data_IF_467056116228
#
_entry.id   IF_467056116228
#
_cell.length_a   1.000
_cell.length_b   1.000
_cell.length_c   1.000
_cell.angle_alpha   90.00
_cell.angle_beta   90.00
_cell.angle_gamma   90.00
#
_symmetry.space_group_name_H-M   'P 1'
#
loop_
_entity.id
_entity.type
_entity.pdbx_description
1 polymer ?
#
# COMPACT_ATOMS: atom_id res chain seq x y z
N UNK A 1 -18.08 3.17 35.46
CA UNK A 1 -16.97 2.83 34.28
C UNK A 1 -17.75 2.67 33.03
N UNK A 2 -17.75 3.68 32.10
CA UNK A 2 -18.68 3.62 30.82
C UNK A 2 -17.33 3.11 30.00
N UNK A 3 -17.58 1.57 29.50
CA UNK A 3 -17.35 1.50 28.18
C UNK A 3 -18.09 2.01 26.94
N UNK A 4 -17.29 2.75 26.57
CA UNK A 4 -17.78 3.99 25.59
C UNK A 4 -17.89 2.51 24.23
N UNK A 5 -19.00 1.70 24.24
CA UNK A 5 -19.22 1.16 23.16
C UNK A 5 -18.67 1.57 21.79
N UNK A 6 -17.16 1.75 21.07
CA UNK A 6 -17.74 2.31 20.00
C UNK A 6 -18.01 1.30 18.81
N UNK A 7 -19.34 1.72 18.49
CA UNK A 7 -20.33 1.77 17.36
C UNK A 7 -20.05 1.28 16.22
N UNK A 8 -18.95 0.61 15.54
CA UNK A 8 -18.43 0.44 13.85
C UNK A 8 -19.87 0.95 13.65
N UNK A 9 -19.68 1.61 11.76
CA UNK A 9 -21.04 1.38 11.25
C UNK A 9 -21.09 0.04 10.53
N UNK A 10 -22.38 -0.31 10.04
CA UNK A 10 -22.63 -1.90 9.64
C UNK A 10 -21.75 -2.06 8.46
N UNK A 11 -21.27 -1.11 7.60
CA UNK A 11 -20.59 -0.80 6.63
C UNK A 11 -18.95 -1.64 7.07
N UNK A 12 -18.56 -1.45 8.17
CA UNK A 12 -17.24 -1.50 8.83
C UNK A 12 -17.24 -2.38 9.15
N UNK A 13 -18.43 -3.15 10.08
CA UNK A 13 -18.64 -4.73 11.00
C UNK A 13 -17.74 -5.33 10.10
N UNK A 14 -17.79 -5.96 8.78
CA UNK A 14 -17.27 -7.10 8.12
C UNK A 14 -15.63 -6.80 7.68
N UNK A 15 -15.36 -5.47 7.71
CA UNK A 15 -13.97 -5.22 7.15
C UNK A 15 -14.31 -4.01 5.32
N UNK A 16 -13.58 -3.61 4.97
CA UNK A 16 -13.66 -3.11 3.85
C UNK A 16 -12.86 -4.10 2.29
N UNK A 17 -13.74 -4.89 1.90
CA UNK A 17 -13.53 -5.32 0.76
C UNK A 17 -12.67 -4.62 -0.29
N UNK A 18 -11.90 -4.84 -0.74
CA UNK A 18 -10.78 -4.02 -2.34
C UNK A 18 -11.35 -4.61 -3.31
N UNK A 19 -11.64 -4.85 -4.63
CA UNK A 19 -11.90 -5.13 -5.69
C UNK A 19 -11.74 -4.36 -7.21
N UNK A 20 -10.09 -4.36 -7.36
CA UNK A 20 -9.97 -3.69 -8.49
C UNK A 20 -10.98 -3.48 -9.91
N UNK A 21 -11.73 -2.50 -10.05
CA UNK A 21 -12.90 -2.01 -11.33
C UNK A 21 -12.41 -2.19 -12.33
N UNK A 22 -10.70 -1.59 -11.99
CA UNK A 22 -9.68 -1.35 -13.40
C UNK A 22 -10.26 0.38 -13.98
N UNK A 23 -10.69 0.92 -12.88
CA UNK A 23 -11.04 2.68 -12.99
C UNK A 23 -9.79 3.80 -12.81
N UNK A 24 -8.86 2.92 -12.40
CA UNK A 24 -7.79 4.17 -12.67
C UNK A 24 -7.60 4.75 -11.19
N UNK A 25 -8.78 4.96 -10.23
CA UNK A 25 -8.75 5.54 -8.92
C UNK A 25 -7.87 5.13 -7.96
N UNK A 26 -7.36 3.89 -7.67
CA UNK A 26 -6.69 3.30 -6.61
C UNK A 26 -5.06 3.77 -7.55
N UNK A 27 -5.15 4.41 -8.62
CA UNK A 27 -3.92 4.81 -8.80
C UNK A 27 -4.01 6.39 -8.68
N UNK A 28 -4.70 7.07 -7.45
CA UNK A 28 -4.44 8.57 -7.83
C UNK A 28 -4.73 8.90 -5.91
N UNK A 29 -4.30 9.74 -5.76
CA UNK A 29 -4.49 10.55 -4.63
C UNK A 29 -4.22 9.40 -3.45
N UNK A 30 -3.04 10.21 -3.08
CA UNK A 30 -2.49 9.34 -2.11
C UNK A 30 -2.92 9.83 -0.36
N UNK A 31 -3.32 10.73 -0.15
CA UNK A 31 -4.52 11.36 0.93
C UNK A 31 -5.14 10.11 1.64
N UNK A 32 -5.77 9.37 1.51
CA UNK A 32 -6.17 8.33 1.60
C UNK A 32 -5.74 7.38 2.13
N UNK A 33 -4.41 6.79 1.82
CA UNK A 33 -3.60 5.27 1.68
C UNK A 33 -2.13 5.04 1.04
N UNK A 34 -1.78 4.23 1.30
CA UNK A 34 -0.03 3.74 1.14
C UNK A 34 -0.26 2.27 0.24
N UNK A 35 0.14 2.28 -1.11
CA UNK A 35 0.94 1.16 -1.54
C UNK A 35 2.13 0.45 -1.07
N UNK A 36 1.59 0.00 0.36
CA UNK A 36 3.02 -1.26 0.65
C UNK A 36 3.09 -2.23 -0.38
N UNK A 37 4.80 -2.74 -0.53
CA UNK A 37 5.49 -3.30 -1.16
C UNK A 37 6.16 -4.82 -0.27
N UNK A 38 5.18 -5.61 -0.80
CA UNK A 38 6.01 -6.92 -0.26
C UNK A 38 7.41 -7.32 -1.06
N UNK A 39 7.77 -7.89 -1.19
CA UNK A 39 9.04 -8.63 -1.28
C UNK A 39 8.71 -9.67 -2.70
N UNK A 40 7.32 -10.36 -2.39
CA UNK A 40 6.73 -10.93 -3.41
C UNK A 40 6.58 -10.11 -4.59
N UNK A 41 6.08 -9.00 -4.48
CA UNK A 41 5.10 -8.17 -5.24
C UNK A 41 6.41 -7.50 -6.22
N UNK A 42 7.36 -7.39 -5.54
CA UNK A 42 8.68 -6.89 -6.28
C UNK A 42 9.61 -7.44 -7.24
N UNK A 43 8.99 -8.94 -6.44
CA UNK A 43 9.44 -9.89 -7.87
C UNK A 43 8.46 -10.51 -8.63
N UNK A 44 7.20 -10.46 -8.24
CA UNK A 44 6.23 -10.51 -9.87
C UNK A 44 6.69 -8.93 -10.89
N UNK A 45 6.56 -7.96 -10.08
CA UNK A 45 6.70 -6.61 -10.52
C UNK A 45 7.76 -6.65 -11.85
N UNK A 46 8.91 -6.81 -11.30
CA UNK A 46 10.31 -6.78 -11.96
C UNK A 46 10.50 -7.86 -12.82
N UNK A 47 9.99 -9.16 -12.49
CA UNK A 47 10.11 -10.16 -14.08
C UNK A 47 9.05 -9.62 -15.05
N UNK A 48 7.77 -9.17 -15.00
CA UNK A 48 7.00 -8.05 -15.89
C UNK A 48 7.46 -7.07 -16.71
N UNK A 49 8.38 -6.62 -16.37
CA UNK A 49 9.36 -5.26 -16.44
C UNK A 49 10.30 -5.43 -17.51
N UNK A 50 10.57 -7.39 -17.38
CA UNK A 50 12.37 -7.77 -17.70
C UNK A 50 13.53 -6.99 -16.89
N UNK A 51 13.27 -6.85 -15.76
CA UNK A 51 14.42 -6.36 -15.22
C UNK A 51 15.34 -7.60 -15.09
N UNK A 52 16.12 -7.53 -15.19
CA UNK A 52 17.31 -9.26 -14.75
C UNK A 52 18.38 -8.62 -13.97
N UNK A 53 18.33 -7.91 -14.45
CA UNK A 53 20.23 -6.75 -13.60
C UNK A 53 19.80 -6.12 -12.27
N UNK A 54 20.89 -6.36 -11.56
CA UNK A 54 20.99 -5.98 -10.20
C UNK A 54 20.89 -4.22 -10.18
N UNK A 55 21.89 -3.70 -11.06
CA UNK A 55 21.91 -2.38 -11.74
C UNK A 55 20.47 -1.48 -12.25
N UNK A 56 20.02 -2.04 -13.09
CA UNK A 56 18.04 -2.12 -13.38
C UNK A 56 17.30 -1.66 -12.02
N UNK A 57 17.39 -2.95 -11.37
CA UNK A 57 16.98 -2.96 -10.14
C UNK A 57 16.97 -1.71 -8.95
N UNK A 58 18.03 -1.44 -9.39
CA UNK A 58 18.40 -0.27 -8.08
C UNK A 58 17.75 0.88 -8.79
N UNK A 59 18.04 1.17 -10.06
CA UNK A 59 17.38 2.27 -10.16
C UNK A 59 15.65 2.54 -10.48
N UNK A 60 15.31 1.39 -10.83
CA UNK A 60 14.06 0.85 -10.51
C UNK A 60 13.19 0.99 -9.57
N UNK A 61 13.72 0.57 -8.20
CA UNK A 61 13.57 0.64 -7.05
C UNK A 61 13.56 2.24 -6.60
N UNK A 62 15.08 3.37 -6.97
CA UNK A 62 15.17 4.78 -6.64
C UNK A 62 14.23 5.03 -7.44
N UNK A 63 13.40 4.82 -8.03
CA UNK A 63 12.59 5.76 -9.21
C UNK A 63 11.37 5.75 -8.93
N UNK A 64 11.05 4.65 -8.29
CA UNK A 64 9.53 4.43 -8.11
C UNK A 64 8.53 3.80 -6.82
N UNK A 65 10.11 3.75 -5.96
CA UNK A 65 10.05 3.29 -4.65
C UNK A 65 9.85 4.15 -3.43
N UNK A 66 9.60 4.44 -2.24
CA UNK A 66 9.60 5.69 -1.24
C UNK A 66 9.94 4.62 0.13
N UNK A 67 10.44 5.10 1.08
CA UNK A 67 10.58 4.34 2.21
C UNK A 67 9.68 4.98 3.37
N UNK A 68 8.90 3.78 3.41
CA UNK A 68 7.41 4.04 4.80
C UNK A 68 8.23 3.72 6.05
N UNK A 69 8.37 4.75 7.15
CA UNK A 69 8.83 4.93 8.65
C UNK A 69 8.00 4.63 9.86
N UNK A 70 6.92 4.04 9.81
CA UNK A 70 5.82 4.44 10.36
C UNK A 70 6.27 3.76 11.91
N UNK A 71 4.91 4.19 12.72
CA UNK A 71 5.40 3.94 14.05
C UNK A 71 3.69 3.61 14.89
N UNK A 72 3.32 3.13 15.30
CA UNK A 72 1.97 2.92 15.61
C UNK A 72 1.98 2.32 17.02
N UNK A 73 0.91 2.37 18.13
CA UNK A 73 0.58 2.11 19.43
C UNK A 73 -0.18 1.42 19.14
N UNK A 74 -0.19 0.03 19.84
CA UNK A 74 -1.07 -1.15 19.93
C UNK A 74 -1.21 -1.40 21.23
N UNK A 75 -2.30 -1.71 21.76
CA UNK A 75 -2.17 -2.59 23.59
C UNK A 75 -3.26 -3.24 23.35
N UNK A 76 -3.03 -5.00 23.51
CA UNK A 76 -3.58 -6.04 23.17
C UNK A 76 -4.70 -5.76 24.06
N UNK A 77 -5.81 -7.02 23.85
CA UNK A 77 -6.79 -7.09 24.88
C UNK A 77 -6.09 -7.79 25.87
N UNK A 78 -6.54 -7.27 27.46
CA UNK A 78 -5.92 -7.45 28.59
C UNK A 78 -4.56 -7.23 29.33
N UNK A 79 -3.68 -6.51 28.52
CA UNK A 79 -2.75 -5.95 28.84
C UNK A 79 -3.05 -4.84 29.66
N UNK A 80 -2.03 -4.11 30.61
CA UNK A 80 -2.12 -3.16 31.62
C UNK A 80 -1.40 -2.07 30.53
N UNK A 81 -0.61 -2.53 29.97
CA UNK A 81 0.45 -1.16 28.91
C UNK A 81 0.27 -1.54 27.47
N UNK A 82 0.37 -0.78 26.20
CA UNK A 82 0.30 -0.77 25.13
C UNK A 82 2.05 -1.11 24.70
N UNK A 83 2.36 -0.93 23.60
CA UNK A 83 3.49 -1.62 22.73
C UNK A 83 3.39 -0.04 21.91
N UNK A 84 4.94 0.28 21.46
CA UNK A 84 5.14 1.46 20.77
C UNK A 84 5.87 0.32 19.24
N UNK A 85 4.85 0.38 17.95
CA UNK A 85 5.46 -0.90 17.02
C UNK A 85 6.65 0.33 16.07
N UNK A 86 7.10 -0.40 15.40
CA UNK A 86 8.08 0.64 14.68
C UNK A 86 8.05 -0.52 13.39
N UNK A 87 7.93 0.23 12.23
CA UNK A 87 8.51 -0.82 11.02
C UNK A 87 8.44 0.36 9.86
N UNK A 88 9.41 -0.57 9.09
CA UNK A 88 10.23 0.12 7.88
C UNK A 88 9.53 -0.89 6.93
N UNK A 89 9.18 -0.20 5.81
CA UNK A 89 8.88 -0.93 4.55
C UNK A 89 9.35 -0.36 3.44
N UNK A 90 8.82 -0.73 2.03
CA UNK A 90 8.95 0.06 0.61
C UNK A 90 6.85 0.24 0.71
N UNK A 91 6.88 1.49 -0.36
CA UNK A 91 5.76 1.71 -0.94
C UNK A 91 5.91 2.24 -2.35
N UNK A 92 4.97 2.19 -3.13
CA UNK A 92 4.85 3.28 -4.10
C UNK A 92 5.02 4.69 -4.10
N UNK A 93 6.08 5.41 -5.13
CA UNK A 93 6.21 6.45 -5.16
C UNK A 93 5.43 7.05 -6.05
N UNK A 94 3.93 8.24 -5.41
CA UNK A 94 3.19 8.78 -6.42
C UNK A 94 3.91 10.21 -7.23
N UNK A 95 3.60 10.88 -8.32
CA UNK A 95 4.08 12.08 -8.62
C UNK A 95 2.89 12.37 -9.54
N UNK A 96 3.22 13.81 -9.44
CA UNK A 96 2.33 14.54 -10.10
C UNK A 96 1.59 15.43 -9.48
N UNK A 97 0.49 16.24 -9.91
CA UNK A 97 -0.30 16.96 -8.59
C UNK A 97 -1.44 16.37 -8.65
N UNK A 98 -1.71 15.48 -9.12
CA UNK A 98 -3.44 14.45 -8.61
C UNK A 98 -2.35 12.87 -8.18
N UNK A 99 -1.47 13.40 -7.75
CA UNK A 99 -0.23 12.46 -6.89
C UNK A 99 -0.90 11.13 -7.39
N UNK A 100 -0.50 10.87 -8.91
CA UNK A 100 -0.36 9.73 -9.51
C UNK A 100 0.45 8.34 -9.38
N UNK A 101 0.17 6.75 -9.55
CA UNK A 101 1.37 6.03 -9.43
C UNK A 101 1.60 6.09 -11.17
N UNK A 102 3.09 5.63 -11.02
CA UNK A 102 3.91 5.51 -12.16
C UNK A 102 3.30 5.03 -13.80
N UNK A 103 2.68 3.95 -12.86
CA UNK A 103 2.12 2.57 -13.84
C UNK A 103 0.51 3.31 -14.37
N UNK A 104 -0.36 4.47 -13.80
CA UNK A 104 -1.51 5.01 -14.22
C UNK A 104 -1.20 5.73 -16.28
N UNK A 105 -1.63 4.86 -16.80
CA UNK A 105 -1.36 5.08 -18.73
C UNK A 105 -3.09 4.84 -19.24
N UNK A 106 -3.21 5.69 -19.79
CA UNK A 106 -4.63 5.82 -20.34
C UNK A 106 -5.66 5.30 -19.45
N UNK A 107 -5.91 6.25 -18.37
CA UNK A 107 -6.51 5.72 -17.21
C UNK A 107 -6.56 4.43 -16.25
N UNK A 108 -6.01 3.44 -17.23
CA UNK A 108 -5.74 2.15 -16.45
C UNK A 108 -4.64 1.96 -15.83
N UNK A 109 -4.35 1.00 -14.99
CA UNK A 109 -3.07 0.45 -14.45
C UNK A 109 -2.27 -0.67 -15.38
N UNK A 110 -0.98 -0.54 -15.69
CA UNK A 110 -0.06 -1.02 -16.70
C UNK A 110 0.06 -2.33 -16.38
N UNK A 111 0.31 -2.54 -15.18
CA UNK A 111 0.21 -3.28 -14.69
C UNK A 111 -0.43 -4.67 -13.82
N UNK A 112 -1.58 -4.33 -13.58
CA UNK A 112 -3.15 -4.74 -13.84
C UNK A 112 -2.66 -5.93 -13.03
N UNK A 113 -2.27 -7.12 -13.70
CA UNK A 113 -2.04 -8.47 -13.55
C UNK A 113 -0.94 -8.97 -12.51
N UNK A 114 -0.57 -8.26 -12.30
CA UNK A 114 0.87 -7.83 -11.44
C UNK A 114 0.76 -6.98 -10.28
N UNK A 115 -0.48 -6.03 -9.97
CA UNK A 115 -0.39 -5.33 -8.56
C UNK A 115 -0.12 -5.92 -7.59
N UNK A 116 0.85 -5.02 -6.80
CA UNK A 116 0.70 -5.35 -5.32
C UNK A 116 -0.42 -6.28 -4.78
N UNK A 117 -0.62 -7.12 -4.02
CA UNK A 117 -2.06 -7.76 -2.74
C UNK A 117 -2.33 -6.09 -2.05
N UNK A 118 -3.30 -5.41 -1.92
CA UNK A 118 -3.61 -5.18 -1.20
C UNK A 118 -4.75 -5.40 -0.16
N UNK A 119 -4.01 -5.64 0.62
CA UNK A 119 -4.38 -6.44 1.84
C UNK A 119 -5.31 -5.44 2.45
N UNK A 120 -6.69 -5.16 2.45
CA UNK A 120 -7.34 -3.73 3.11
C UNK A 120 -8.23 -4.85 4.66
#
# INVERSE_FOLDING_TARGET
>A
MTSSDIKLSKTLENGIEFSCQMCGDCCRGLEEGEVYLYQDDIVRLTQSLNITRKSELKKFAKKYFKIIDDTFFWKEPGEERGKTYKFKTLGFKFTGDDEHCHFLKDNICSVHEKRPLLYA
#
